data_IF_598967082383
#
_entry.id   IF_598967082383
#
_cell.length_a   1.000
_cell.length_b   1.000
_cell.length_c   1.000
_cell.angle_alpha   90.00
_cell.angle_beta   90.00
_cell.angle_gamma   90.00
#
_symmetry.space_group_name_H-M   'P 1'
#
loop_
_entity.id
_entity.type
_entity.pdbx_description
1 polymer ?
#
# COMPACT_ATOMS: atom_id res chain seq x y z
N UNK A 1 -8.15 -81.18 -10.96
CA UNK A 1 -7.00 -79.59 -10.72
C UNK A 1 -6.65 -78.40 -11.79
N UNK A 2 -7.61 -78.06 -13.08
CA UNK A 2 -7.88 -77.35 -13.73
C UNK A 2 -8.41 -75.87 -13.67
N UNK A 3 -9.40 -75.83 -12.89
CA UNK A 3 -10.16 -75.19 -12.47
C UNK A 3 -10.06 -73.82 -11.68
N UNK A 4 -8.42 -73.81 -10.56
CA UNK A 4 -8.33 -73.45 -9.83
C UNK A 4 -6.92 -72.05 -10.23
N UNK A 5 -6.33 -72.59 -11.25
CA UNK A 5 -5.20 -71.40 -12.09
C UNK A 5 -5.90 -70.76 -13.14
N UNK A 6 -6.77 -70.58 -13.31
CA UNK A 6 -7.40 -69.71 -14.39
C UNK A 6 -7.88 -68.19 -13.43
N UNK A 7 -7.93 -68.80 -12.05
CA UNK A 7 -8.76 -68.19 -11.47
C UNK A 7 -7.73 -66.62 -10.73
N UNK A 8 -6.63 -67.62 -10.45
CA UNK A 8 -5.72 -66.53 -10.09
C UNK A 8 -4.85 -65.80 -11.43
N UNK A 9 -4.80 -66.42 -12.86
CA UNK A 9 -4.40 -65.36 -13.63
C UNK A 9 -5.53 -64.14 -13.86
N UNK A 10 -6.45 -64.54 -13.37
CA UNK A 10 -7.26 -63.15 -14.34
C UNK A 10 -7.27 -61.93 -12.79
N UNK A 11 -6.61 -62.57 -11.65
CA UNK A 11 -6.51 -61.69 -10.61
C UNK A 11 -5.80 -60.48 -10.41
N UNK A 12 -4.45 -61.66 -11.12
CA UNK A 12 -3.24 -60.57 -11.33
C UNK A 12 -3.27 -59.56 -12.02
N UNK A 13 -3.44 -59.92 -13.24
CA UNK A 13 -3.85 -58.91 -14.14
C UNK A 13 -4.99 -57.58 -14.29
N UNK A 14 -6.19 -57.99 -13.50
CA UNK A 14 -6.80 -56.78 -13.24
C UNK A 14 -5.90 -56.04 -12.11
N UNK A 15 -5.29 -56.44 -11.10
CA UNK A 15 -4.55 -56.08 -9.93
C UNK A 15 -3.21 -55.13 -10.67
N UNK A 16 -2.49 -55.81 -11.69
CA UNK A 16 -1.54 -55.10 -12.63
C UNK A 16 -2.15 -53.45 -13.74
N UNK A 17 -3.28 -53.80 -13.65
CA UNK A 17 -4.52 -53.34 -14.74
C UNK A 17 -4.79 -51.64 -13.85
N UNK A 18 -4.95 -52.70 -12.46
CA UNK A 18 -5.11 -50.69 -11.95
C UNK A 18 -4.12 -50.19 -11.02
N UNK A 19 -2.85 -50.88 -10.85
CA UNK A 19 -1.89 -50.34 -10.40
C UNK A 19 -0.86 -49.70 -11.51
N UNK A 20 -1.60 -49.89 -12.65
CA UNK A 20 -0.68 -49.18 -13.74
C UNK A 20 -1.53 -47.93 -14.13
N UNK A 21 -3.12 -47.52 -13.73
CA UNK A 21 -3.71 -47.00 -13.94
C UNK A 21 -3.30 -45.45 -13.06
N UNK A 22 -2.83 -46.04 -11.79
CA UNK A 22 -2.17 -44.78 -10.12
C UNK A 22 -0.94 -44.08 -10.97
N UNK A 23 -0.26 -44.62 -11.72
CA UNK A 23 0.71 -43.97 -11.76
C UNK A 23 0.96 -42.83 -13.20
N UNK A 24 1.21 -42.01 -13.16
CA UNK A 24 1.25 -40.53 -14.09
C UNK A 24 0.01 -39.27 -13.89
N UNK A 25 -0.67 -39.26 -12.78
CA UNK A 25 -0.93 -37.54 -12.96
C UNK A 25 0.18 -36.45 -13.42
N UNK A 26 -0.49 -36.08 -14.71
CA UNK A 26 1.02 -35.11 -14.86
C UNK A 26 0.71 -33.97 -13.70
N UNK A 27 1.98 -33.64 -12.98
CA UNK A 27 2.26 -32.23 -12.50
C UNK A 27 1.79 -31.41 -14.00
N UNK A 28 1.10 -31.00 -14.16
CA UNK A 28 0.56 -29.81 -15.01
C UNK A 28 1.41 -28.80 -13.98
N UNK A 29 2.45 -28.71 -14.10
CA UNK A 29 3.76 -26.86 -14.24
C UNK A 29 3.05 -27.13 -15.38
N UNK A 30 2.62 -25.30 -15.10
CA UNK A 30 1.53 -24.77 -16.22
C UNK A 30 2.81 -24.06 -16.93
N UNK A 31 2.86 -24.69 -18.37
CA UNK A 31 3.88 -24.49 -19.12
C UNK A 31 2.98 -23.23 -19.84
N UNK A 32 3.91 -22.56 -19.66
CA UNK A 32 4.21 -21.25 -20.84
C UNK A 32 3.83 -20.00 -19.87
N UNK A 33 3.48 -20.23 -18.63
CA UNK A 33 3.45 -19.11 -17.70
C UNK A 33 3.99 -18.65 -16.49
N UNK A 34 4.67 -17.73 -16.68
CA UNK A 34 6.09 -16.99 -15.74
C UNK A 34 5.65 -15.46 -15.14
N UNK A 35 6.07 -15.98 -13.96
CA UNK A 35 5.77 -14.27 -13.09
C UNK A 35 6.94 -14.00 -12.26
N UNK A 36 7.71 -12.82 -12.66
CA UNK A 36 8.83 -11.87 -11.54
C UNK A 36 8.11 -11.34 -10.48
N UNK A 37 7.99 -11.39 -9.41
CA UNK A 37 7.17 -10.34 -7.79
C UNK A 37 8.18 -10.17 -6.74
N UNK A 38 8.31 -8.46 -7.51
CA UNK A 38 9.02 -7.68 -6.12
C UNK A 38 8.50 -6.95 -5.00
N UNK A 39 8.71 -7.36 -3.89
CA UNK A 39 8.02 -6.48 -3.04
C UNK A 39 9.27 -5.77 -1.94
N UNK A 40 9.66 -4.12 -2.20
CA UNK A 40 10.53 -3.60 -1.67
C UNK A 40 10.08 -2.73 -0.40
N UNK A 41 10.23 -2.98 0.69
CA UNK A 41 9.85 -2.21 2.03
C UNK A 41 11.00 -1.94 2.91
N UNK A 42 12.41 -2.26 3.18
CA UNK A 42 13.48 -2.13 4.00
C UNK A 42 14.40 -0.73 3.30
N UNK A 43 14.20 0.14 2.88
CA UNK A 43 14.95 1.03 2.31
C UNK A 43 16.05 1.58 3.22
N UNK A 44 16.96 1.60 3.11
CA UNK A 44 18.28 2.16 3.74
C UNK A 44 18.33 3.80 3.06
N UNK A 45 18.19 4.31 1.85
CA UNK A 45 18.44 5.33 1.59
C UNK A 45 16.61 5.86 1.14
N UNK A 46 15.48 5.31 1.66
CA UNK A 46 14.67 6.48 1.83
C UNK A 46 13.80 5.67 2.26
N UNK A 47 12.64 6.75 3.12
CA UNK A 47 11.36 6.15 3.78
C UNK A 47 11.21 4.74 3.92
N UNK A 48 11.15 3.70 4.55
CA UNK A 48 10.65 2.36 4.84
C UNK A 48 9.45 1.89 4.44
N UNK A 49 8.56 1.45 3.97
CA UNK A 49 6.85 1.16 3.57
C UNK A 49 6.42 0.03 4.73
N UNK A 50 5.59 -0.42 4.25
CA UNK A 50 4.68 -1.08 5.15
C UNK A 50 4.22 -2.96 4.74
N UNK A 51 3.52 -2.43 3.63
CA UNK A 51 3.47 -3.72 3.06
C UNK A 51 4.11 -4.28 1.79
N UNK A 52 4.80 -4.01 1.06
CA UNK A 52 5.53 -4.46 -0.25
C UNK A 52 6.01 -5.60 0.11
N UNK A 53 6.38 -6.57 0.97
CA UNK A 53 7.02 -7.62 0.84
C UNK A 53 6.00 -8.90 1.71
N UNK A 54 4.50 -8.14 2.41
CA UNK A 54 3.47 -8.79 2.24
C UNK A 54 2.79 -9.15 1.12
N UNK A 55 2.69 -8.13 0.59
CA UNK A 55 1.92 -7.76 -1.07
C UNK A 55 2.59 -9.18 -1.88
N UNK A 56 3.70 -8.72 -2.22
CA UNK A 56 4.98 -9.57 -2.85
C UNK A 56 4.89 -10.89 -2.62
N UNK A 57 4.81 -11.59 -1.11
CA UNK A 57 4.33 -13.13 -0.86
C UNK A 57 3.05 -13.50 -0.89
N UNK A 58 2.27 -12.54 -1.18
CA UNK A 58 0.80 -12.89 -1.00
C UNK A 58 0.51 -13.26 -2.52
N UNK A 59 1.03 -12.44 -3.59
CA UNK A 59 1.12 -12.21 -4.79
C UNK A 59 1.27 -13.73 -5.24
N UNK A 60 2.68 -13.70 -5.07
CA UNK A 60 3.67 -14.64 -5.38
C UNK A 60 2.65 -16.09 -4.92
N UNK A 61 1.79 -16.30 -3.62
CA UNK A 61 1.09 -17.86 -3.78
C UNK A 61 0.18 -17.97 -4.03
N UNK A 62 -0.55 -16.78 -4.70
CA UNK A 62 -1.93 -16.92 -5.15
C UNK A 62 -1.69 -17.24 -6.50
N UNK A 63 -0.87 -16.56 -8.20
CA UNK A 63 -0.16 -16.87 -8.61
C UNK A 63 0.25 -18.24 -8.70
N UNK A 64 1.38 -18.54 -7.90
CA UNK A 64 1.51 -20.09 -7.76
C UNK A 64 0.60 -21.28 -7.55
N UNK A 65 -0.75 -20.71 -7.16
CA UNK A 65 -1.84 -21.41 -7.08
C UNK A 65 -2.41 -21.73 -8.46
N UNK A 66 -2.61 -20.51 -9.07
CA UNK A 66 -3.11 -19.93 -10.61
C UNK A 66 -2.14 -20.95 -11.53
N UNK A 67 -0.98 -21.86 -10.88
CA UNK A 67 0.04 -22.12 -11.67
C UNK A 67 0.96 -21.59 -12.81
N UNK A 68 1.64 -20.57 -12.07
CA UNK A 68 2.44 -19.85 -12.90
C UNK A 68 3.51 -20.62 -12.05
N UNK A 69 5.03 -20.24 -12.72
CA UNK A 69 6.14 -20.20 -12.39
C UNK A 69 6.92 -19.28 -11.73
N UNK A 70 6.63 -18.93 -10.55
CA UNK A 70 7.12 -18.17 -9.75
C UNK A 70 8.44 -17.82 -9.52
N UNK A 71 8.89 -16.47 -9.83
CA UNK A 71 10.04 -15.72 -9.10
C UNK A 71 9.76 -14.99 -8.04
N UNK A 72 9.97 -14.44 -6.86
CA UNK A 72 10.41 -14.01 -6.04
C UNK A 72 11.19 -13.38 -5.21
N UNK A 73 11.42 -11.81 -5.61
CA UNK A 73 12.38 -11.18 -4.52
C UNK A 73 11.71 -10.11 -3.53
N UNK A 74 12.46 -10.17 -1.83
CA UNK A 74 11.78 -9.34 -1.26
C UNK A 74 13.15 -8.20 -0.73
N UNK A 75 12.93 -7.09 -0.58
CA UNK A 75 14.33 -6.31 -0.24
C UNK A 75 15.44 -6.44 -1.44
N UNK A 76 15.29 -6.42 -2.83
CA UNK A 76 16.13 -6.58 -3.40
C UNK A 76 17.27 -5.07 -3.51
N UNK A 77 18.06 -5.28 -3.34
CA UNK A 77 19.60 -4.18 -3.78
C UNK A 77 19.09 -4.47 -5.46
N UNK A 78 20.34 -3.51 -5.87
CA UNK A 78 20.07 -3.38 -7.48
C UNK A 78 20.90 -4.47 -8.49
N UNK A 79 21.61 -4.97 -7.54
CA UNK A 79 22.57 -6.07 -8.71
C UNK A 79 22.00 -7.48 -8.50
N UNK A 80 21.27 -7.65 -7.53
CA UNK A 80 20.86 -8.91 -7.30
C UNK A 80 19.51 -8.74 -8.17
N UNK A 81 18.59 -7.60 -8.40
CA UNK A 81 17.43 -7.46 -8.98
C UNK A 81 18.04 -7.88 -10.66
N UNK A 82 19.25 -7.09 -10.98
CA UNK A 82 19.45 -6.42 -12.43
C UNK A 82 19.85 -8.39 -12.81
N UNK A 83 20.49 -9.26 -12.24
CA UNK A 83 20.64 -10.45 -12.21
C UNK A 83 19.65 -11.19 -12.03
N UNK A 84 18.63 -11.30 -11.81
CA UNK A 84 17.37 -12.13 -11.49
C UNK A 84 16.60 -11.70 -12.66
N UNK A 85 16.45 -9.97 -12.74
CA UNK A 85 16.00 -9.60 -14.18
C UNK A 85 16.51 -10.85 -15.40
N UNK A 86 17.55 -10.46 -15.19
CA UNK A 86 18.63 -11.38 -16.40
C UNK A 86 18.00 -12.82 -16.42
N UNK A 87 18.45 -13.48 -15.48
CA UNK A 87 17.34 -15.10 -15.39
C UNK A 87 16.07 -15.22 -16.06
N UNK A 88 14.94 -14.22 -15.08
CA UNK A 88 13.88 -14.19 -15.59
C UNK A 88 13.45 -14.23 -16.96
N UNK A 89 14.75 -12.95 -17.83
CA UNK A 89 14.07 -12.48 -19.18
C UNK A 89 14.40 -13.82 -20.13
N UNK A 90 15.39 -14.82 -19.35
CA UNK A 90 15.16 -15.82 -20.72
C UNK A 90 14.29 -16.96 -20.40
N UNK A 91 13.30 -17.01 -19.12
CA UNK A 91 12.31 -17.77 -18.75
C UNK A 91 11.46 -17.19 -19.76
N UNK A 92 11.24 -16.14 -19.91
CA UNK A 92 9.89 -15.22 -20.36
C UNK A 92 10.09 -15.51 -22.05
N UNK A 93 10.88 -15.47 -22.26
CA UNK A 93 11.45 -15.59 -24.16
C UNK A 93 10.22 -16.40 -24.33
N UNK A 94 10.17 -17.63 -24.04
CA UNK A 94 9.58 -18.25 -24.61
C UNK A 94 7.88 -18.76 -24.19
N UNK A 95 7.82 -17.84 -23.24
CA UNK A 95 6.44 -17.95 -22.18
C UNK A 95 5.38 -17.44 -23.09
N UNK A 96 4.11 -18.42 -22.87
CA UNK A 96 2.98 -17.22 -23.33
C UNK A 96 2.34 -16.14 -22.74
N UNK A 97 3.05 -16.29 -21.39
CA UNK A 97 2.81 -15.48 -20.63
C UNK A 97 3.53 -15.35 -19.51
N UNK A 98 3.95 -13.53 -19.57
CA UNK A 98 5.13 -12.94 -18.93
C UNK A 98 4.46 -11.88 -18.06
N UNK A 99 4.40 -12.55 -16.76
CA UNK A 99 3.30 -11.21 -15.49
C UNK A 99 5.05 -10.73 -14.87
N UNK A 100 5.18 -9.23 -14.64
CA UNK A 100 5.65 -8.67 -13.63
C UNK A 100 4.96 -7.99 -13.04
N UNK A 101 5.27 -7.95 -11.51
CA UNK A 101 4.39 -7.25 -10.41
C UNK A 101 5.03 -7.04 -9.82
N UNK A 102 5.33 -5.67 -9.07
CA UNK A 102 6.47 -5.17 -8.34
C UNK A 102 5.38 -4.11 -7.10
N UNK A 103 5.66 -4.12 -6.08
CA UNK A 103 5.18 -3.48 -4.84
C UNK A 103 6.29 -2.88 -4.38
N UNK A 104 6.24 -1.37 -4.04
CA UNK A 104 7.41 -0.87 -3.49
C UNK A 104 7.59 0.75 -4.12
N UNK A 105 9.02 1.62 -3.84
CA UNK A 105 8.96 2.93 -4.02
C UNK A 105 9.56 2.78 -6.06
N UNK A 106 8.80 3.82 -6.44
CA UNK A 106 8.98 4.43 -7.71
C UNK A 106 8.92 6.21 -8.16
N UNK A 107 9.76 6.35 -9.42
CA UNK A 107 9.47 7.56 -9.62
C UNK A 107 9.16 7.95 -11.21
N UNK A 108 9.36 9.05 -11.53
CA UNK A 108 9.68 9.35 -13.15
C UNK A 108 10.52 10.37 -12.90
N UNK A 109 11.81 10.04 -14.24
CA UNK A 109 12.58 10.92 -14.58
C UNK A 109 12.57 10.89 -15.87
N UNK A 110 12.45 12.34 -16.42
CA UNK A 110 12.80 12.64 -18.09
C UNK A 110 11.77 11.72 -19.03
N UNK A 111 10.34 11.85 -18.61
CA UNK A 111 9.12 10.33 -18.74
C UNK A 111 9.35 8.82 -18.87
N UNK A 112 10.37 8.65 -18.08
CA UNK A 112 10.90 7.11 -17.79
C UNK A 112 10.29 6.51 -16.09
N UNK A 113 9.39 5.44 -15.63
CA UNK A 113 8.80 5.11 -14.59
C UNK A 113 10.35 4.32 -14.25
N UNK A 114 11.09 5.04 -13.15
CA UNK A 114 12.30 4.19 -12.26
C UNK A 114 11.74 2.99 -11.33
N UNK A 115 11.74 1.95 -11.34
CA UNK A 115 11.74 1.49 -9.81
C UNK A 115 12.73 1.07 -9.23
N UNK A 116 12.69 1.50 -7.68
CA UNK A 116 14.13 2.10 -6.76
C UNK A 116 13.93 0.10 -5.91
N UNK A 117 15.37 0.05 -6.01
CA UNK A 117 15.74 -1.41 -4.98
C UNK A 117 15.72 -0.57 -3.65
N UNK A 118 16.01 -1.64 -2.50
CA UNK A 118 15.98 -0.99 -0.91
C UNK A 118 17.61 0.00 -0.90
N UNK A 119 18.54 -1.12 -1.33
CA UNK A 119 19.91 -0.26 -1.20
C UNK A 119 20.19 1.35 -2.10
N UNK A 120 19.50 1.50 -2.75
CA UNK A 120 19.87 2.58 -4.12
C UNK A 120 19.72 3.56 -3.69
N UNK A 121 21.41 4.22 -4.17
CA UNK A 121 22.09 5.92 -3.54
C UNK A 121 21.09 6.80 -4.66
N UNK A 122 20.09 7.35 -4.00
CA UNK A 122 19.36 8.72 -4.85
C UNK A 122 19.88 10.12 -4.58
N UNK A 123 20.95 10.34 -4.31
CA UNK A 123 21.28 11.61 -4.01
C UNK A 123 22.36 11.93 -5.10
N UNK A 124 22.80 10.96 -5.61
CA UNK A 124 23.15 11.80 -7.24
C UNK A 124 23.01 11.42 -8.54
N UNK A 125 21.99 12.19 -9.40
CA UNK A 125 21.25 12.51 -10.15
C UNK A 125 21.85 11.95 -11.33
N UNK A 126 23.10 11.69 -11.57
CA UNK A 126 24.15 11.04 -12.35
C UNK A 126 24.21 9.57 -12.30
N UNK A 127 23.79 9.31 -11.33
CA UNK A 127 23.80 7.66 -10.85
C UNK A 127 22.43 7.12 -10.63
N UNK A 128 21.68 8.18 -10.60
CA UNK A 128 20.32 7.25 -11.02
C UNK A 128 19.74 6.04 -11.72
N UNK A 129 20.48 6.21 -12.81
CA UNK A 129 20.50 5.02 -13.94
C UNK A 129 21.20 3.47 -13.56
N UNK A 130 22.35 3.82 -12.76
CA UNK A 130 22.74 2.86 -12.15
C UNK A 130 22.17 2.33 -11.20
N UNK A 131 21.62 3.28 -10.32
CA UNK A 131 21.00 2.95 -9.00
C UNK A 131 19.38 1.70 -9.23
N UNK A 132 18.73 2.42 -10.08
CA UNK A 132 17.30 1.91 -10.66
C UNK A 132 17.46 1.79 -11.99
N UNK A 133 15.95 0.76 -11.58
CA UNK A 133 15.40 0.13 -12.93
C UNK A 133 14.27 0.89 -13.92
N UNK A 134 14.74 1.25 -14.89
CA UNK A 134 13.68 2.07 -15.90
C UNK A 134 12.53 0.95 -16.30
N UNK A 135 11.30 1.09 -16.17
CA UNK A 135 10.25 0.13 -16.62
C UNK A 135 10.22 -0.24 -18.06
N UNK A 136 10.76 0.51 -19.01
CA UNK A 136 10.81 0.41 -20.01
C UNK A 136 12.12 -0.67 -20.63
N UNK A 137 13.00 -0.73 -20.15
CA UNK A 137 14.01 -1.60 -20.14
C UNK A 137 13.82 -3.12 -19.52
N UNK A 138 13.08 -2.98 -18.30
CA UNK A 138 12.19 -4.44 -17.56
C UNK A 138 11.34 -5.10 -18.79
N UNK A 139 10.33 -4.24 -18.86
CA UNK A 139 9.14 -4.79 -19.89
C UNK A 139 10.13 -4.79 -21.25
N UNK A 140 10.58 -4.02 -21.86
CA UNK A 140 11.86 -4.73 -23.03
C UNK A 140 12.10 -6.54 -22.70
N UNK A 141 12.97 -6.08 -21.60
CA UNK A 141 13.62 -7.36 -21.39
C UNK A 141 12.76 -8.58 -21.27
N UNK A 142 11.76 -8.56 -20.38
CA UNK A 142 10.88 -9.71 -20.06
C UNK A 142 9.70 -10.26 -20.85
N UNK A 143 10.14 -9.23 -22.56
CA UNK A 143 8.48 -9.26 -23.55
C UNK A 143 8.59 -10.99 -23.86
N UNK A 144 7.44 -11.90 -23.85
CA UNK A 144 7.57 -13.11 -24.45
C UNK A 144 7.47 -12.70 -25.69
N UNK A 145 7.69 -13.78 -27.12
CA UNK A 145 8.31 -13.38 -28.22
C UNK A 145 6.83 -13.19 -29.28
N UNK A 146 5.86 -14.55 -28.45
CA UNK A 146 4.90 -14.66 -29.09
C UNK A 146 3.40 -15.06 -27.88
N UNK A 147 3.57 -14.45 -26.95
CA UNK A 147 3.16 -14.67 -25.61
C UNK A 147 2.60 -12.88 -25.18
N UNK A 148 1.80 -13.17 -24.17
CA UNK A 148 1.50 -11.41 -23.64
C UNK A 148 2.29 -11.30 -22.15
N UNK A 149 2.60 -9.97 -22.01
CA UNK A 149 2.98 -9.16 -21.25
C UNK A 149 2.17 -8.46 -20.08
N UNK A 150 2.06 -8.74 -18.73
CA UNK A 150 1.46 -8.30 -18.25
C UNK A 150 2.80 -7.52 -17.10
N UNK A 151 2.15 -6.32 -16.47
CA UNK A 151 2.54 -5.54 -15.34
C UNK A 151 2.03 -4.92 -14.72
N UNK A 152 1.92 -5.32 -13.00
CA UNK A 152 1.15 -4.70 -12.57
C UNK A 152 1.92 -4.09 -11.44
N UNK A 153 1.65 -2.48 -11.26
CA UNK A 153 2.62 -1.55 -10.33
C UNK A 153 1.74 -1.12 -9.12
N UNK A 154 2.18 -1.44 -7.89
CA UNK A 154 1.97 -1.42 -6.63
C UNK A 154 2.95 -0.29 -6.22
N UNK A 155 3.12 0.68 -6.74
CA UNK A 155 3.97 1.83 -6.25
C UNK A 155 3.83 2.62 -6.40
N UNK A 156 3.41 4.04 -5.11
CA UNK A 156 3.76 5.64 -5.07
C UNK A 156 4.51 5.98 -5.49
N UNK A 157 4.39 7.13 -5.14
CA UNK A 157 5.10 8.17 -6.23
C UNK A 157 5.29 9.45 -5.47
N UNK A 158 5.53 9.64 -3.83
CA UNK A 158 6.30 10.42 -3.52
C UNK A 158 7.83 10.52 -4.33
N UNK A 159 7.90 11.19 -4.60
CA UNK A 159 9.84 10.95 -5.43
C UNK A 159 10.56 11.13 -4.40
N UNK A 160 11.35 9.90 -4.04
CA UNK A 160 12.21 9.91 -3.23
C UNK A 160 13.69 10.67 -3.32
N UNK A 161 14.15 11.28 -4.67
CA UNK A 161 14.80 12.28 -4.55
C UNK A 161 14.41 13.56 -3.74
N UNK A 162 15.28 13.84 -3.02
CA UNK A 162 15.57 15.33 -2.28
C UNK A 162 15.04 16.44 -2.54
N UNK A 163 15.05 16.66 -4.19
CA UNK A 163 14.88 17.79 -4.53
C UNK A 163 13.84 17.89 -5.65
N UNK A 164 13.12 16.93 -5.82
CA UNK A 164 12.16 16.64 -6.93
C UNK A 164 10.77 16.64 -6.26
N UNK A 165 9.74 17.70 -7.26
CA UNK A 165 8.34 17.56 -6.84
C UNK A 165 7.88 16.22 -6.45
N UNK A 166 6.48 16.47 -5.21
CA UNK A 166 6.48 15.05 -4.74
C UNK A 166 5.39 14.86 -5.16
N UNK A 167 4.37 15.70 -6.30
CA UNK A 167 3.13 15.06 -6.98
C UNK A 167 3.17 14.92 -7.76
N UNK A 168 4.55 14.67 -8.47
CA UNK A 168 4.06 14.01 -10.22
C UNK A 168 4.37 12.26 -10.29
N UNK A 169 2.81 11.86 -9.79
CA UNK A 169 2.45 10.65 -9.90
C UNK A 169 2.74 9.53 -11.20
N UNK A 170 2.51 8.33 -11.33
CA UNK A 170 3.42 7.40 -12.39
C UNK A 170 3.09 8.05 -14.14
N UNK A 171 4.39 7.94 -14.71
CA UNK A 171 3.85 8.04 -15.96
C UNK A 171 3.19 6.92 -16.71
N UNK A 172 2.19 7.71 -17.59
CA UNK A 172 2.27 6.92 -18.27
C UNK A 172 2.85 6.08 -19.70
N UNK A 173 2.88 4.40 -19.52
CA UNK A 173 3.49 3.91 -20.21
C UNK A 173 2.58 2.50 -21.24
N UNK A 174 2.72 2.69 -21.98
CA UNK A 174 2.55 1.82 -23.07
C UNK A 174 3.55 0.72 -23.49
N UNK A 175 3.53 -0.50 -22.92
CA UNK A 175 4.44 -1.44 -23.18
C UNK A 175 4.24 -2.08 -24.61
N UNK A 176 3.36 -1.78 -25.64
CA UNK A 176 3.09 -2.15 -27.32
C UNK A 176 2.22 -3.60 -27.25
N UNK A 177 2.27 -3.66 -28.29
CA UNK A 177 1.27 -5.03 -28.78
C UNK A 177 1.72 -6.17 -27.36
N UNK A 178 0.53 -6.79 -27.41
CA UNK A 178 0.16 -8.02 -26.83
C UNK A 178 0.58 -7.64 -24.74
N UNK A 179 0.34 -6.61 -24.55
CA UNK A 179 1.12 -5.77 -22.99
C UNK A 179 0.02 -5.38 -22.42
N UNK A 180 -0.34 -5.55 -20.76
CA UNK A 180 -0.83 -4.93 -20.41
C UNK A 180 -0.62 -4.39 -19.18
N UNK A 181 -0.60 -3.28 -18.77
CA UNK A 181 0.01 -2.43 -17.69
C UNK A 181 -1.36 -1.54 -16.89
N UNK A 182 -1.00 -2.19 -15.33
CA UNK A 182 -1.75 -1.67 -14.31
C UNK A 182 -1.06 -0.90 -13.42
N UNK A 183 -1.62 0.23 -12.91
CA UNK A 183 -1.03 1.40 -12.13
C UNK A 183 -2.13 1.14 -10.72
N UNK A 184 -1.77 0.97 -9.30
CA UNK A 184 -2.12 1.04 -8.09
C UNK A 184 -3.12 2.33 -8.13
N UNK A 185 -2.67 3.19 -9.00
CA UNK A 185 -3.65 4.81 -8.81
C UNK A 185 -3.13 5.87 -10.14
N UNK A 186 -4.18 6.33 -10.43
CA UNK A 186 -4.10 6.83 -11.95
C UNK A 186 -2.48 8.02 -11.51
N UNK A 187 -2.34 8.24 -13.14
CA UNK A 187 -1.32 9.27 -13.85
C UNK A 187 -1.39 10.84 -12.84
N UNK A 188 -0.33 10.93 -12.12
CA UNK A 188 -0.47 12.21 -11.23
C UNK A 188 -0.68 11.92 -10.01
N UNK A 189 -1.98 11.18 -9.43
CA UNK A 189 -2.16 10.59 -7.94
C UNK A 189 -1.42 9.92 -7.03
N UNK A 190 -1.68 9.81 -6.04
CA UNK A 190 -0.47 8.90 -4.98
C UNK A 190 -1.42 8.33 -4.61
N UNK A 191 -0.71 6.62 -4.38
CA UNK A 191 -1.53 5.28 -3.58
C UNK A 191 -1.06 5.07 -2.15
N UNK A 192 -1.85 4.57 -1.56
CA UNK A 192 -1.92 4.39 0.04
C UNK A 192 -1.13 3.06 0.38
N UNK A 193 0.23 3.40 1.29
CA UNK A 193 1.26 2.36 1.60
C UNK A 193 0.48 1.98 3.14
N UNK A 194 -1.11 2.00 3.11
CA UNK A 194 -1.70 1.72 4.41
C UNK A 194 -2.87 0.84 4.21
N UNK A 195 -3.03 -0.57 4.39
CA UNK A 195 -3.51 -1.83 5.26
C UNK A 195 -4.28 -1.50 6.02
N UNK A 196 -5.24 -2.19 6.35
CA UNK A 196 -5.73 -2.08 7.84
C UNK A 196 -4.18 -2.80 8.18
N UNK A 197 -4.79 -3.15 9.92
CA UNK A 197 -2.80 -3.46 10.59
C UNK A 197 -3.00 -4.88 10.31
N UNK A 198 -2.06 -5.09 9.27
CA UNK A 198 -1.63 -6.95 9.16
C UNK A 198 -1.85 -7.64 7.90
N UNK A 199 -2.96 -6.07 6.92
CA UNK A 199 -3.24 -6.17 5.59
C UNK A 199 -2.38 -6.08 4.33
N UNK A 200 -2.57 -6.24 3.28
CA UNK A 200 -1.97 -6.37 1.81
C UNK A 200 -2.59 -4.59 1.66
N UNK A 201 -1.62 -3.60 0.72
CA UNK A 201 -2.44 -2.64 0.02
C UNK A 201 -3.08 -2.39 -0.49
N UNK A 202 -4.31 -1.69 -0.51
CA UNK A 202 -5.39 -1.44 -0.97
C UNK A 202 -5.26 -2.02 -2.65
N UNK A 203 -4.33 -1.83 -3.51
CA UNK A 203 -4.39 -2.22 -4.73
C UNK A 203 -4.11 -3.93 -4.94
N UNK A 204 -3.09 -4.62 -3.69
CA UNK A 204 -2.70 -5.72 -3.86
C UNK A 204 -3.78 -6.57 -3.46
N UNK A 205 -4.41 -6.20 -1.89
CA UNK A 205 -5.84 -6.36 -0.98
C UNK A 205 -6.98 -6.75 -2.38
N UNK A 206 -7.02 -6.01 -3.44
CA UNK A 206 -7.79 -5.68 -4.04
C UNK A 206 -7.59 -6.95 -5.69
N UNK A 207 -6.55 -7.11 -6.08
CA UNK A 207 -6.43 -7.98 -6.54
C UNK A 207 -6.49 -9.24 -6.33
N UNK A 208 -5.82 -9.64 -5.13
CA UNK A 208 -5.83 -10.99 -4.81
C UNK A 208 -7.23 -11.41 -4.55
N UNK A 209 -8.34 -10.89 -4.42
CA UNK A 209 -9.81 -11.23 -4.40
C UNK A 209 -10.34 -11.43 -5.56
N UNK A 210 -9.96 -11.09 -6.82
CA UNK A 210 -10.62 -11.13 -7.80
C UNK A 210 -9.50 -12.61 -8.86
N UNK A 211 -8.44 -12.30 -8.42
CA UNK A 211 -7.33 -13.01 -9.49
C UNK A 211 -7.63 -14.48 -9.44
N UNK A 212 -8.47 -15.33 -8.47
CA UNK A 212 -8.72 -16.71 -8.21
C UNK A 212 -10.26 -16.81 -9.38
N UNK A 213 -10.99 -15.94 -9.69
CA UNK A 213 -12.26 -16.18 -9.83
C UNK A 213 -12.19 -16.26 -11.06
N UNK A 214 -12.77 -17.88 -11.64
CA UNK A 214 -12.28 -18.93 -12.70
C UNK A 214 -13.74 -18.09 -13.68
N UNK A 215 -12.99 -18.24 -14.94
CA UNK A 215 -13.48 -17.83 -16.09
C UNK A 215 -13.43 -16.11 -16.14
N UNK A 216 -13.32 -15.56 -15.14
CA UNK A 216 -13.25 -13.69 -15.28
C UNK A 216 -12.15 -13.13 -16.13
N UNK A 217 -12.35 -12.31 -16.79
CA UNK A 217 -11.45 -11.61 -18.12
C UNK A 217 -10.37 -10.67 -17.42
N UNK A 218 -9.36 -10.51 -17.43
CA UNK A 218 -8.55 -9.08 -16.83
C UNK A 218 -8.99 -8.26 -17.25
N UNK A 219 -10.19 -7.23 -17.65
CA UNK A 219 -10.85 -6.21 -18.12
C UNK A 219 -11.60 -6.70 -16.94
N UNK A 220 -12.69 -7.11 -16.95
CA UNK A 220 -13.53 -7.19 -15.98
C UNK A 220 -12.66 -7.49 -14.37
N UNK A 221 -12.08 -7.95 -14.15
CA UNK A 221 -11.37 -8.17 -12.62
C UNK A 221 -11.40 -6.61 -12.66
N UNK A 222 -10.31 -5.70 -13.36
CA UNK A 222 -9.44 -4.47 -13.41
C UNK A 222 -10.46 -3.05 -12.71
N UNK A 223 -12.02 -3.70 -13.66
CA UNK A 223 -13.15 -2.92 -13.25
C UNK A 223 -14.04 -3.12 -11.35
N UNK A 224 -13.87 -4.58 -11.29
CA UNK A 224 -13.57 -4.80 -9.81
C UNK A 224 -12.73 -4.15 -9.06
N UNK A 225 -11.09 -4.46 -9.32
CA UNK A 225 -10.57 -3.99 -8.50
C UNK A 225 -10.55 -2.45 -8.31
N UNK A 226 -10.83 -1.25 -9.21
CA UNK A 226 -10.72 -0.34 -9.32
C UNK A 226 -11.83 0.32 -8.58
N UNK A 227 -12.92 -0.42 -8.39
CA UNK A 227 -14.28 -0.20 -7.54
C UNK A 227 -13.59 -0.66 -6.23
N UNK A 228 -13.14 -1.51 -5.47
CA UNK A 228 -12.81 -1.58 -4.22
C UNK A 228 -11.90 -0.84 -3.82
N UNK A 229 -10.79 -0.50 -4.20
CA UNK A 229 -9.68 -0.05 -4.18
C UNK A 229 -10.47 1.71 -4.09
N UNK A 230 -11.31 2.10 -4.78
CA UNK A 230 -12.14 3.42 -4.55
C UNK A 230 -12.49 3.22 -3.73
N UNK A 231 -13.64 2.16 -3.19
CA UNK A 231 -14.34 2.12 -1.77
C UNK A 231 -13.63 2.45 -0.75
N UNK A 232 -12.48 1.40 -0.95
CA UNK A 232 -11.55 1.04 0.56
C UNK A 232 -10.79 2.76 0.41
N UNK A 233 -10.81 3.16 0.18
CA UNK A 233 -10.11 4.51 -0.19
C UNK A 233 -10.58 5.38 -0.07
N UNK A 234 -12.15 5.83 -0.34
CA UNK A 234 -12.99 6.83 -0.07
C UNK A 234 -12.83 7.85 -1.23
N UNK A 235 -12.47 6.90 -2.68
CA UNK A 235 -12.35 7.64 -3.97
C UNK A 235 -11.33 8.18 -4.17
N UNK A 236 -9.41 8.58 -2.74
CA UNK A 236 -8.53 9.15 -3.36
C UNK A 236 -7.85 8.56 -4.13
N UNK A 237 -7.74 6.84 -4.13
CA UNK A 237 -7.04 6.01 -5.05
C UNK A 237 -7.72 5.41 -5.90
N UNK A 238 -7.38 5.37 -7.41
CA UNK A 238 -8.27 5.07 -8.54
C UNK A 238 -7.23 4.47 -9.21
N UNK A 239 -7.29 3.16 -8.97
CA UNK A 239 -6.30 2.48 -10.25
C UNK A 239 -6.87 2.72 -11.57
N UNK A 240 -5.20 2.59 -12.59
CA UNK A 240 -5.57 2.65 -14.01
C UNK A 240 -5.03 1.65 -14.45
N UNK A 241 -5.26 1.27 -15.85
CA UNK A 241 -4.50 0.51 -16.60
C UNK A 241 -4.61 0.68 -18.16
N UNK A 242 -3.49 0.28 -18.95
CA UNK A 242 -3.17 0.57 -20.19
C UNK A 242 -3.18 -0.68 -20.89
N UNK A 243 -4.15 -1.11 -22.04
CA UNK A 243 -3.92 -2.02 -22.51
C UNK A 243 -4.09 -2.43 -23.82
N UNK A 244 -3.01 -3.44 -24.33
CA UNK A 244 -2.39 -3.59 -25.73
C UNK A 244 -2.86 -4.99 -26.36
N UNK A 245 -3.11 -5.66 -25.19
CA UNK A 245 -3.54 -7.48 -25.02
C UNK A 245 -4.44 -7.48 -26.62
N UNK A 246 -4.24 -8.53 -27.38
CA UNK A 246 -5.17 -8.89 -28.77
C UNK A 246 -6.10 -10.15 -28.41
N UNK A 247 -6.21 -10.45 -26.99
CA UNK A 247 -6.77 -11.62 -27.13
C UNK A 247 -6.93 -11.48 -25.27
N UNK A 248 -8.31 -12.18 -24.87
CA UNK A 248 -8.49 -11.97 -23.12
C UNK A 248 -7.33 -12.67 -22.92
N UNK A 249 -7.32 -12.13 -21.60
CA UNK A 249 -6.32 -13.05 -20.23
C UNK A 249 -7.27 -13.01 -19.40
N UNK A 250 -6.93 -14.51 -18.81
CA UNK A 250 -7.29 -15.25 -17.27
C UNK A 250 -6.65 -15.55 -16.69
N UNK A 251 -6.51 -15.50 -15.39
CA UNK A 251 -6.12 -16.09 -14.92
C UNK A 251 -6.46 -17.66 -14.26
N UNK A 252 -7.66 -17.68 -14.28
CA UNK A 252 -8.38 -18.92 -13.89
C UNK A 252 -9.22 -19.15 -14.79
N UNK A 253 -9.12 -19.95 -15.73
CA UNK A 253 -10.07 -20.60 -16.78
C UNK A 253 -11.13 -21.23 -16.35
N UNK A 254 -12.72 -20.89 -17.33
CA UNK A 254 -13.98 -21.58 -16.64
C UNK A 254 -13.08 -22.76 -16.71
N UNK A 255 -13.93 -23.55 -15.65
CA UNK A 255 -13.62 -25.01 -16.05
C UNK A 255 -12.98 -25.72 -15.30
N UNK A 256 -12.05 -24.84 -14.76
CA UNK A 256 -11.09 -25.60 -13.28
C UNK A 256 -11.10 -25.49 -12.47
N UNK A 257 -11.93 -26.36 -11.81
CA UNK A 257 -12.00 -26.24 -10.11
C UNK A 257 -10.94 -25.24 -9.51
N UNK A 258 -11.57 -24.27 -8.64
CA UNK A 258 -11.05 -24.07 -7.96
C UNK A 258 -10.85 -25.16 -6.87
N UNK A 259 -9.00 -25.21 -6.35
CA UNK A 259 -8.47 -26.68 -6.32
C UNK A 259 -9.08 -26.17 -4.37
N UNK A 260 -10.14 -27.04 -3.95
CA UNK A 260 -10.51 -26.82 -3.00
C UNK A 260 -9.12 -27.26 -1.94
N UNK A 261 -8.79 -25.97 -1.01
CA UNK A 261 -7.86 -25.55 -0.59
C UNK A 261 -7.79 -26.50 0.74
N UNK A 262 -7.30 -27.95 0.34
CA UNK A 262 -7.01 -28.55 0.82
C UNK A 262 -6.56 -28.37 2.43
N UNK A 263 -6.64 -28.14 3.58
CA UNK A 263 -5.56 -27.57 4.61
C UNK A 263 -5.15 -28.95 5.03
N UNK A 264 -3.31 -28.51 4.65
CA UNK A 264 -3.01 -30.14 4.58
C UNK A 264 -2.83 -30.48 6.67
N UNK A 265 -3.61 -31.82 6.60
CA UNK A 265 -3.37 -32.54 8.09
C UNK A 265 -2.05 -32.54 7.82
N UNK A 266 -1.74 -32.15 9.22
CA UNK A 266 0.21 -32.48 9.56
C UNK A 266 -0.32 -33.50 9.92
N UNK A 267 -0.03 -34.90 10.22
CA UNK A 267 0.08 -35.77 11.03
C UNK A 267 1.65 -35.76 10.92
N UNK A 268 2.13 -35.07 12.03
CA UNK A 268 3.46 -34.97 12.87
C UNK A 268 4.02 -36.30 12.74
N UNK A 269 4.78 -36.82 11.85
CA UNK A 269 5.80 -37.96 11.86
C UNK A 269 6.36 -37.79 13.64
N UNK A 270 5.87 -38.73 14.31
CA UNK A 270 6.47 -38.83 15.53
C UNK A 270 8.03 -39.73 15.41
N UNK A 271 8.98 -39.08 15.88
CA UNK A 271 10.53 -39.60 15.68
C UNK A 271 10.68 -40.02 17.03
N UNK A 272 11.34 -41.77 16.86
CA UNK A 272 11.90 -42.05 17.91
C UNK A 272 13.53 -41.74 18.05
N UNK A 273 13.50 -41.08 19.47
CA UNK A 273 15.17 -41.18 19.55
C UNK A 273 16.10 -42.26 19.52
N UNK A 274 16.60 -41.84 18.96
CA UNK A 274 18.25 -42.54 18.61
C UNK A 274 19.20 -42.12 19.53
N UNK A 275 19.31 -42.91 20.72
CA UNK A 275 20.81 -42.32 21.07
C UNK A 275 22.32 -42.04 20.80
N UNK A 276 22.34 -41.19 21.10
CA UNK A 276 23.91 -40.50 20.52
C UNK A 276 25.20 -41.72 21.05
N UNK A 277 25.56 -42.55 20.06
CA UNK A 277 26.78 -43.25 20.40
C UNK A 277 27.75 -42.63 19.02
N UNK A 278 28.97 -42.39 19.77
CA UNK A 278 30.43 -41.84 19.06
C UNK A 278 30.73 -43.05 17.72
N UNK A 279 30.89 -42.36 16.82
CA UNK A 279 31.99 -43.26 15.93
C UNK A 279 32.69 -41.73 15.08
N UNK A 280 33.82 -42.15 15.78
CA UNK A 280 35.36 -41.42 15.59
C UNK A 280 35.69 -41.71 13.77
N UNK A 281 35.97 -40.77 12.93
CA UNK A 281 36.42 -40.66 11.45
C UNK A 281 37.78 -41.29 11.76
N UNK A 282 38.24 -42.01 11.21
CA UNK A 282 39.34 -42.61 10.59
C UNK A 282 39.45 -41.99 9.34
N UNK A 283 40.73 -41.19 9.44
CA UNK A 283 41.32 -40.36 8.25
C UNK A 283 41.97 -41.10 7.13
N UNK A 284 41.95 -41.88 6.05
CA UNK A 284 42.26 -42.80 5.23
C UNK A 284 41.42 -43.24 3.63
N UNK A 285 41.25 -42.56 2.97
CA UNK A 285 40.70 -43.29 1.42
C UNK A 285 40.85 -42.19 0.83
N UNK A 286 41.86 -41.12 -0.27
CA UNK A 286 42.11 -41.82 -1.67
C UNK A 286 40.90 -40.67 -2.43
N UNK A 287 40.94 -39.56 -2.58
CA UNK A 287 41.65 -39.06 -4.07
C UNK A 287 41.02 -40.20 -5.08
N UNK A 288 39.90 -39.77 -5.80
CA UNK A 288 39.54 -39.70 -6.82
C UNK A 288 38.46 -39.60 -7.49
N UNK A 289 37.70 -38.03 -7.84
CA UNK A 289 37.21 -37.29 -7.97
C UNK A 289 36.65 -35.95 -8.89
N UNK A 290 36.83 -35.90 -9.66
CA UNK A 290 37.09 -34.65 -10.12
C UNK A 290 36.46 -32.64 -9.51
N UNK A 291 37.67 -31.93 -9.83
CA UNK A 291 37.41 -30.39 -9.36
C UNK A 291 37.06 -29.54 -9.88
N UNK A 292 35.49 -29.65 -10.63
CA UNK A 292 34.87 -28.84 -11.28
C UNK A 292 33.39 -28.62 -11.28
N UNK A 293 33.08 -29.29 -10.25
CA UNK A 293 31.62 -28.97 -9.52
C UNK A 293 31.52 -28.71 -8.68
N UNK A 294 32.04 -28.16 -7.60
CA UNK A 294 31.68 -27.85 -5.94
C UNK A 294 32.23 -26.31 -5.71
N UNK A 295 32.43 -25.64 -6.62
CA UNK A 295 32.17 -24.44 -6.56
C UNK A 295 32.04 -22.86 -6.71
N UNK A 296 30.37 -23.59 -6.79
CA UNK A 296 28.98 -23.07 -6.90
C UNK A 296 28.60 -23.47 -5.74
N UNK A 297 27.86 -22.98 -5.04
CA UNK A 297 26.82 -23.59 -3.68
C UNK A 297 28.16 -24.14 -2.46
N UNK A 298 28.61 -23.04 -1.90
CA UNK A 298 28.74 -22.97 -0.41
C UNK A 298 29.90 -21.63 0.24
N UNK A 299 29.24 -20.81 -0.04
CA UNK A 299 29.54 -19.40 1.00
C UNK A 299 28.49 -18.59 1.32
N UNK A 300 27.97 -18.19 2.11
CA UNK A 300 26.92 -17.42 3.00
C UNK A 300 25.42 -17.89 3.17
N UNK A 301 25.03 -19.11 3.33
CA UNK A 301 23.82 -19.28 4.63
C UNK A 301 24.47 -19.91 5.54
N UNK A 302 25.03 -19.25 6.65
CA UNK A 302 25.07 -19.98 7.84
C UNK A 302 25.14 -18.64 9.25
N UNK A 303 24.32 -17.91 9.32
CA UNK A 303 24.06 -17.46 10.66
C UNK A 303 22.80 -16.89 11.28
N UNK A 304 21.79 -17.97 11.59
CA UNK A 304 20.63 -17.37 12.00
C UNK A 304 20.24 -18.38 13.12
N UNK A 305 20.46 -18.06 13.96
CA UNK A 305 20.01 -18.91 15.31
C UNK A 305 20.95 -19.10 16.46
N UNK A 306 21.07 -17.97 17.23
CA UNK A 306 21.01 -17.78 18.51
C UNK A 306 20.27 -16.80 19.40
N UNK A 307 19.37 -17.01 19.68
CA UNK A 307 18.77 -16.08 20.95
C UNK A 307 19.23 -16.13 22.44
N UNK A 308 20.26 -14.74 22.57
CA UNK A 308 20.30 -15.12 23.81
C UNK A 308 19.70 -13.61 24.96
N UNK A 309 19.39 -14.32 26.10
CA UNK A 309 18.36 -13.80 27.08
C UNK A 309 18.73 -12.14 27.46
N UNK A 310 17.73 -11.72 27.33
CA UNK A 310 17.76 -9.98 27.58
C UNK A 310 18.02 -9.62 29.50
N UNK A 311 19.06 -9.14 29.19
CA UNK A 311 19.61 -8.62 30.95
C UNK A 311 18.54 -7.23 31.17
N UNK A 312 18.60 -7.25 32.04
CA UNK A 312 17.89 -6.50 32.85
C UNK A 312 17.49 -4.34 33.15
N UNK A 313 18.84 -4.29 32.31
CA UNK A 313 19.44 -3.13 33.08
C UNK A 313 19.79 -2.33 31.45
N UNK A 314 18.84 -2.05 30.41
CA UNK A 314 19.06 -1.36 29.40
C UNK A 314 17.82 -0.25 29.36
N UNK A 315 18.14 0.86 28.29
CA UNK A 315 17.28 2.20 28.93
C UNK A 315 16.27 2.24 28.26
N UNK A 316 14.86 2.40 28.65
CA UNK A 316 13.65 2.19 27.58
C UNK A 316 13.47 3.34 26.85
N UNK A 317 13.42 3.03 25.40
CA UNK A 317 12.93 3.59 23.90
C UNK A 317 11.74 4.04 24.57
N UNK A 318 10.93 5.01 24.56
CA UNK A 318 9.81 5.52 24.71
C UNK A 318 9.33 5.74 23.00
N UNK A 319 7.57 4.94 22.97
CA UNK A 319 6.77 5.16 21.85
C UNK A 319 5.91 3.39 22.32
N UNK A 320 5.15 3.74 23.27
CA UNK A 320 3.86 3.10 23.49
C UNK A 320 2.86 3.60 23.62
N UNK A 321 2.27 4.49 22.91
CA UNK A 321 0.88 5.16 23.44
C UNK A 321 -0.47 4.59 22.34
N UNK A 322 -0.24 3.44 22.35
CA UNK A 322 -1.43 3.11 22.14
C UNK A 322 -2.52 2.72 23.46
N UNK A 323 -3.38 3.19 22.91
CA UNK A 323 -4.85 3.63 23.96
C UNK A 323 -5.50 1.94 24.33
N UNK A 324 -6.10 1.59 25.21
CA UNK A 324 -6.54 0.52 25.14
C UNK A 324 -7.89 0.29 24.33
N UNK A 325 -7.49 -0.28 22.86
CA UNK A 325 -8.28 -0.57 22.10
C UNK A 325 -8.43 -0.65 20.42
N UNK A 326 -6.89 -0.20 20.58
CA UNK A 326 -6.38 -0.44 19.25
C UNK A 326 -6.37 0.65 17.59
N UNK A 327 -6.75 1.95 18.59
CA UNK A 327 -6.77 2.91 17.73
C UNK A 327 -5.73 3.97 18.50
N UNK A 328 -5.15 4.07 17.00
CA UNK A 328 -3.67 5.58 17.31
C UNK A 328 -3.99 6.82 17.74
N UNK A 329 -3.75 7.10 18.79
CA UNK A 329 -3.69 8.02 19.75
C UNK A 329 -2.66 9.12 18.53
N UNK A 330 -3.66 10.40 18.66
CA UNK A 330 -3.40 11.72 17.99
C UNK A 330 -1.97 12.50 18.31
N UNK A 331 -0.41 12.69 17.87
CA UNK A 331 0.28 12.83 18.25
C UNK A 331 -0.02 14.14 19.08
N UNK A 332 -1.14 14.86 18.86
CA UNK A 332 -1.62 15.90 19.63
C UNK A 332 -2.56 15.55 20.07
N UNK A 333 -2.87 14.84 21.50
CA UNK A 333 -4.58 14.57 22.19
C UNK A 333 -5.49 15.65 22.43
N UNK A 334 -5.48 16.52 22.79
CA UNK A 334 -6.29 17.70 22.49
C UNK A 334 -6.38 18.03 21.74
N UNK A 335 -5.94 18.33 20.55
CA UNK A 335 -6.53 18.24 19.30
C UNK A 335 -7.28 17.55 18.60
N UNK A 336 -6.79 16.11 18.54
CA UNK A 336 -7.65 15.00 18.14
C UNK A 336 -8.83 14.72 19.00
N UNK A 337 -8.75 15.03 19.97
CA UNK A 337 -10.33 14.78 20.86
C UNK A 337 -11.01 16.04 20.63
N UNK A 338 -10.82 17.28 20.30
CA UNK A 338 -11.34 18.29 19.74
C UNK A 338 -11.95 18.08 18.55
N UNK A 339 -11.56 17.68 17.58
CA UNK A 339 -11.96 17.04 16.17
C UNK A 339 -12.94 16.46 16.21
N UNK A 340 -12.30 15.19 16.85
CA UNK A 340 -13.84 14.07 17.26
C UNK A 340 -15.04 14.99 17.85
N UNK A 341 -14.92 15.32 19.13
CA UNK A 341 -15.59 15.55 19.35
C UNK A 341 -16.65 16.87 18.71
N UNK A 342 -15.71 17.62 17.78
CA UNK A 342 -16.54 18.41 16.43
C UNK A 342 -17.20 17.16 15.35
N UNK A 343 -16.65 16.37 15.24
CA UNK A 343 -17.53 15.40 14.21
C UNK A 343 -18.64 14.91 14.76
N UNK A 344 -18.90 14.44 15.80
CA UNK A 344 -20.25 14.13 16.62
C UNK A 344 -20.87 15.40 17.02
N UNK A 345 -20.32 16.36 16.97
CA UNK A 345 -21.77 17.62 16.58
C UNK A 345 -21.60 18.49 18.21
N UNK A 346 -20.68 17.50 18.83
CA UNK A 346 -20.80 18.05 20.48
C UNK A 346 -19.49 19.64 20.54
N UNK A 347 -18.78 19.67 19.67
CA UNK A 347 -17.98 21.04 19.87
C UNK A 347 -18.07 22.03 18.54
N UNK A 348 -18.34 23.21 18.80
CA UNK A 348 -18.33 24.16 17.84
C UNK A 348 -17.48 25.38 17.55
N UNK A 349 -16.13 24.88 18.25
CA UNK A 349 -15.06 25.63 18.33
C UNK A 349 -14.27 25.30 17.26
N UNK A 350 -12.71 26.23 17.28
CA UNK A 350 -11.86 25.89 16.29
C UNK A 350 -10.88 24.78 16.86
N UNK A 351 -10.72 24.18 16.01
CA UNK A 351 -9.58 22.98 16.46
C UNK A 351 -8.33 23.26 16.00
N UNK A 352 -7.46 23.23 17.66
CA UNK A 352 -6.34 24.48 18.16
C UNK A 352 -5.00 23.45 18.69
N UNK A 353 -5.91 22.12 19.07
CA UNK A 353 -5.18 22.12 20.45
C UNK A 353 -5.54 22.56 21.70
N UNK A 354 -5.76 23.63 21.69
CA UNK A 354 -6.06 24.45 22.98
C UNK A 354 -6.60 24.08 24.45
N UNK A 355 -6.65 23.14 25.12
CA UNK A 355 -7.79 22.51 25.98
C UNK A 355 -8.23 23.90 27.10
N UNK A 356 -9.16 24.48 26.96
CA UNK A 356 -9.65 25.76 27.27
C UNK A 356 -11.26 25.43 27.63
N UNK A 357 -12.12 26.09 28.22
CA UNK A 357 -13.19 25.68 28.89
C UNK A 357 -14.44 25.42 28.00
N UNK A 358 -14.12 25.60 26.74
CA UNK A 358 -14.96 25.73 25.51
C UNK A 358 -15.17 24.30 25.48
N UNK A 359 -13.75 23.71 25.53
CA UNK A 359 -13.51 22.07 24.80
C UNK A 359 -13.59 21.21 26.06
N UNK A 360 -13.63 21.52 27.37
CA UNK A 360 -14.16 21.35 28.70
C UNK A 360 -15.88 20.76 28.73
N UNK A 361 -16.39 22.08 28.39
CA UNK A 361 -17.85 21.72 28.23
C UNK A 361 -18.69 21.24 27.23
N UNK A 362 -17.24 20.76 26.06
CA UNK A 362 -18.03 19.78 24.82
C UNK A 362 -17.96 18.45 25.34
N UNK A 363 -16.97 18.30 26.39
CA UNK A 363 -16.82 17.04 26.35
C UNK A 363 -17.88 16.85 27.78
N UNK A 364 -18.35 17.58 28.13
CA UNK A 364 -19.51 17.56 29.26
C UNK A 364 -20.77 17.42 28.37
N UNK A 365 -20.72 17.88 27.43
CA UNK A 365 -21.94 17.82 26.55
C UNK A 365 -21.99 16.40 25.79
N UNK A 366 -21.05 15.69 25.83
CA UNK A 366 -21.11 14.32 24.85
C UNK A 366 -21.44 13.48 25.62
N UNK A 367 -20.62 13.62 27.16
CA UNK A 367 -21.33 12.33 28.27
C UNK A 367 -22.53 12.43 28.73
N UNK A 368 -23.23 13.82 28.62
CA UNK A 368 -24.42 14.12 29.12
C UNK A 368 -25.22 13.51 27.57
N UNK A 369 -24.96 13.30 26.50
CA UNK A 369 -25.66 13.27 25.34
C UNK A 369 -25.74 11.37 25.34
N UNK A 370 -24.79 10.99 25.87
CA UNK A 370 -24.40 9.31 26.06
C UNK A 370 -25.31 8.94 26.88
N UNK A 371 -25.32 9.69 27.96
CA UNK A 371 -25.93 9.39 28.98
C UNK A 371 -25.15 8.82 30.06
N UNK A 372 -23.56 8.98 29.74
CA UNK A 372 -22.51 8.45 30.78
C UNK A 372 -22.40 9.20 32.05
N UNK A 373 -22.15 8.29 33.33
CA UNK A 373 -22.01 8.88 34.76
C UNK A 373 -20.58 9.76 34.80
N UNK A 374 -19.46 9.81 33.72
CA UNK A 374 -18.60 10.32 33.87
C UNK A 374 -18.02 11.46 34.35
N UNK A 375 -17.13 11.69 35.26
CA UNK A 375 -16.89 12.98 35.21
C UNK A 375 -15.31 13.72 34.52
N UNK A 376 -15.08 13.17 33.62
CA UNK A 376 -13.91 13.31 33.05
C UNK A 376 -13.91 14.70 32.28
N UNK A 377 -13.14 15.65 32.41
CA UNK A 377 -12.78 16.99 32.36
C UNK A 377 -11.83 17.61 31.08
N UNK A 378 -10.68 16.30 31.23
CA UNK A 378 -9.42 16.35 30.47
C UNK A 378 -9.51 15.57 29.20
N UNK A 379 -8.52 16.57 28.23
CA UNK A 379 -8.26 14.82 27.27
C UNK A 379 -7.48 14.15 27.63
N UNK A 380 -8.35 12.54 27.35
CA UNK A 380 -7.00 11.64 27.71
C UNK A 380 -7.75 10.43 26.56
N UNK A 381 -6.51 9.47 26.74
CA UNK A 381 -6.60 8.36 26.04
C UNK A 381 -7.72 7.41 25.19
N UNK A 382 -8.39 7.43 26.78
CA UNK A 382 -9.86 6.52 26.75
C UNK A 382 -10.89 7.61 26.27
N UNK A 383 -10.86 8.90 26.06
CA UNK A 383 -11.83 9.76 25.87
C UNK A 383 -12.00 10.20 24.50
N UNK A 384 -10.22 9.88 23.64
CA UNK A 384 -10.63 9.74 22.66
C UNK A 384 -10.81 8.45 21.55
N UNK A 385 -10.72 7.20 22.34
CA UNK A 385 -11.45 5.93 21.92
C UNK A 385 -12.67 5.69 21.86
N UNK A 386 -13.24 6.45 23.13
CA UNK A 386 -14.81 6.33 23.19
C UNK A 386 -15.46 7.60 21.96
N UNK A 387 -14.59 9.04 21.92
CA UNK A 387 -15.34 9.45 20.78
C UNK A 387 -15.09 8.74 19.54
N UNK A 388 -14.09 8.03 18.97
CA UNK A 388 -14.29 7.70 17.56
C UNK A 388 -15.12 6.35 17.40
N UNK A 389 -15.41 5.81 18.46
CA UNK A 389 -16.44 5.05 18.16
C UNK A 389 -18.14 5.70 18.39
N UNK A 390 -18.09 6.75 18.63
CA UNK A 390 -19.49 7.43 18.60
C UNK A 390 -19.61 7.81 17.43
N UNK A 391 -21.82 7.83 17.23
CA UNK A 391 -22.09 8.32 15.90
C UNK A 391 -22.05 9.74 15.89
N UNK A 392 -22.06 10.07 14.52
CA UNK A 392 -21.77 11.00 13.81
C UNK A 392 -23.35 11.97 14.44
N UNK A 393 -23.39 13.13 14.81
CA UNK A 393 -24.30 14.18 15.19
C UNK A 393 -25.03 13.51 17.05
N UNK A 394 -24.46 12.85 17.66
CA UNK A 394 -24.53 12.61 18.72
C UNK A 394 -25.23 13.76 19.79
N UNK A 395 -24.59 14.75 19.63
CA UNK A 395 -24.80 16.02 20.44
C UNK A 395 -26.37 16.72 19.23
N UNK A 396 -27.31 17.07 19.81
CA UNK A 396 -28.59 18.13 19.19
C UNK A 396 -27.66 19.81 18.58
N UNK A 397 -27.80 20.08 17.89
CA UNK A 397 -27.28 21.01 17.23
C UNK A 397 -27.89 22.33 18.41
N UNK A 398 -26.66 23.14 18.90
CA UNK A 398 -27.29 24.05 19.53
C UNK A 398 -28.25 25.04 19.32
N UNK A 399 -29.33 25.49 19.77
CA UNK A 399 -29.63 26.81 19.18
C UNK A 399 -28.48 27.90 19.89
N UNK A 400 -28.52 28.87 18.71
CA UNK A 400 -27.52 29.67 18.26
C UNK A 400 -28.03 30.74 19.88
N UNK A 401 -28.01 31.08 20.23
CA UNK A 401 -28.12 32.17 21.25
C UNK A 401 -28.01 33.64 20.79
N UNK A 402 -29.14 34.06 20.51
CA UNK A 402 -29.11 35.11 19.94
C UNK A 402 -28.74 36.01 20.92
N UNK A 403 -27.93 37.07 20.70
CA UNK A 403 -26.91 38.51 21.41
C UNK A 403 -27.46 38.28 22.37
N UNK A 404 -27.08 38.87 24.03
CA UNK A 404 -28.14 39.07 25.01
C UNK A 404 -27.89 40.69 24.08
N UNK A 405 -29.14 41.25 24.40
CA UNK A 405 -29.54 42.18 24.82
C UNK A 405 -28.69 43.25 25.61
N UNK A 406 -28.05 44.34 25.55
CA UNK A 406 -27.38 44.98 26.50
C UNK A 406 -28.15 45.23 27.34
N UNK A 407 -28.30 44.72 28.94
CA UNK A 407 -29.06 45.65 30.08
C UNK A 407 -27.78 45.88 30.83
N UNK A 408 -28.68 47.50 30.75
CA UNK A 408 -28.02 48.20 31.80
C UNK A 408 -28.07 47.94 32.99
N UNK A 409 -27.37 47.35 33.62
CA UNK A 409 -26.80 47.22 34.81
C UNK A 409 -27.00 48.93 35.71
N UNK A 410 -28.17 49.03 36.29
CA UNK A 410 -27.77 50.52 37.42
C UNK A 410 -26.97 50.02 38.49
N UNK A 411 -26.01 50.74 38.35
CA UNK A 411 -25.47 51.33 39.81
C UNK A 411 -25.24 52.36 40.38
N UNK A 412 -26.39 53.25 41.15
CA UNK A 412 -26.77 54.33 41.73
C UNK A 412 -25.53 54.95 42.37
N UNK A 413 -24.87 55.98 42.06
CA UNK A 413 -24.15 57.29 43.00
C UNK A 413 -24.39 58.43 42.10
N UNK A 414 -25.61 59.42 42.71
CA UNK A 414 -25.17 60.34 43.35
C UNK A 414 -24.80 61.71 41.93
N UNK A 415 -25.31 62.80 42.10
CA UNK A 415 -25.85 64.49 41.59
C UNK A 415 -24.35 64.80 41.05
N UNK A 416 -25.07 65.50 39.94
CA UNK A 416 -25.22 67.39 39.57
C UNK A 416 -25.21 67.34 38.89
N UNK A 417 -26.08 68.38 38.68
CA UNK A 417 -26.90 69.07 37.36
C UNK A 417 -26.35 69.84 36.70
N UNK A 418 -26.94 70.96 35.78
CA UNK A 418 -27.04 70.86 34.30
C UNK A 418 -26.50 71.85 33.83
N UNK A 419 -26.10 71.73 32.32
CA UNK A 419 -26.34 72.70 31.30
C UNK A 419 -26.87 73.24 29.79
N UNK A 420 -27.42 73.70 29.76
CA UNK A 420 -28.46 74.15 28.73
C UNK A 420 -27.66 74.76 27.60
N UNK A 421 -28.45 74.56 26.39
CA UNK A 421 -29.05 75.67 25.45
C UNK A 421 -29.07 74.97 24.23
N UNK A 422 -30.99 75.02 23.47
CA UNK A 422 -30.76 76.12 22.73
C UNK A 422 -30.21 75.70 21.27
N UNK A 423 -30.65 75.12 19.69
CA UNK A 423 -32.10 76.11 19.69
C UNK A 423 -32.68 75.40 18.25
N UNK A 424 -34.07 75.73 18.03
CA UNK A 424 -34.36 75.23 16.82
C UNK A 424 -34.13 75.48 15.71
N UNK A 425 -34.56 74.84 14.28
CA UNK A 425 -34.39 75.65 13.10
C UNK A 425 -34.60 74.62 12.16
N UNK A 426 -35.68 74.26 11.53
CA UNK A 426 -36.33 74.10 10.58
C UNK A 426 -35.81 73.11 8.72
N UNK A 427 -36.54 72.35 8.75
CA UNK A 427 -36.98 71.88 7.27
C UNK A 427 -35.72 72.42 5.98
N UNK A 428 -35.20 71.25 5.05
CA UNK A 428 -35.49 71.08 4.01
C UNK A 428 -35.20 69.95 3.05
N UNK A 429 -36.20 69.23 2.83
CA UNK A 429 -35.87 68.44 1.57
C UNK A 429 -34.64 68.32 0.56
N UNK A 430 -33.78 67.39 0.44
CA UNK A 430 -33.46 67.39 -1.32
C UNK A 430 -32.82 66.18 -1.50
N UNK A 431 -33.20 65.88 -2.35
CA UNK A 431 -32.90 64.22 -3.16
C UNK A 431 -31.72 63.81 -3.31
N UNK A 432 -31.11 62.44 -3.38
CA UNK A 432 -30.31 61.90 -3.93
C UNK A 432 -29.69 62.21 -5.19
N UNK A 433 -28.55 62.24 -5.67
CA UNK A 433 -27.82 61.89 -6.87
C UNK A 433 -27.41 60.67 -6.50
N UNK A 434 -27.70 59.52 -7.60
CA UNK A 434 -26.76 58.54 -7.78
C UNK A 434 -25.42 58.36 -8.26
N UNK A 435 -24.19 57.60 -7.60
CA UNK A 435 -22.94 57.56 -7.75
C UNK A 435 -22.97 55.91 -6.95
N UNK A 436 -21.85 55.15 -7.89
CA UNK A 436 -21.09 55.34 -9.20
C UNK A 436 -20.71 53.64 -9.06
N UNK A 437 -20.57 53.13 -10.32
CA UNK A 437 -19.68 51.15 -10.29
C UNK A 437 -18.42 51.60 -9.54
N UNK A 438 -18.08 50.89 -9.09
CA UNK A 438 -16.62 50.97 -8.54
C UNK A 438 -15.87 50.30 -9.88
N UNK A 439 -14.73 50.72 -10.27
CA UNK A 439 -13.34 50.84 -11.71
C UNK A 439 -12.97 49.51 -10.95
N UNK A 440 -12.18 48.49 -12.49
CA UNK A 440 -11.66 47.52 -12.05
C UNK A 440 -10.17 47.75 -11.86
N UNK A 441 -10.24 46.32 -11.01
CA UNK A 441 -8.66 46.33 -10.46
C UNK A 441 -7.63 46.25 -10.98
N UNK A 442 -6.14 46.77 -10.64
CA UNK A 442 -5.10 47.49 -11.35
C UNK A 442 -4.15 45.82 -11.89
N UNK A 443 -3.96 45.59 -12.56
CA UNK A 443 -3.11 44.74 -13.37
C UNK A 443 -1.58 44.61 -12.77
N UNK A 444 -1.31 43.00 -12.12
CA UNK A 444 0.02 42.65 -11.96
C UNK A 444 0.85 42.33 -13.02
N UNK A 445 1.74 43.38 -13.36
CA UNK A 445 2.88 42.71 -14.22
C UNK A 445 3.69 41.71 -13.45
N UNK A 446 3.50 40.41 -14.56
CA UNK A 446 4.35 39.22 -14.25
C UNK A 446 5.41 39.26 -14.52
N UNK A 447 6.49 38.82 -14.05
CA UNK A 447 7.97 38.58 -14.57
C UNK A 447 8.25 38.09 -15.81
N UNK A 448 8.77 38.47 -16.78
CA UNK A 448 9.53 38.76 -18.08
C UNK A 448 10.82 37.66 -18.14
N UNK A 449 10.53 36.45 -18.60
CA UNK A 449 11.62 35.69 -18.97
C UNK A 449 12.28 36.11 -19.87
N UNK A 450 13.23 36.46 -20.39
CA UNK A 450 14.27 35.87 -21.22
C UNK A 450 14.63 35.08 -21.59
N UNK A 451 14.58 34.32 -22.98
CA UNK A 451 15.02 33.39 -23.42
C UNK A 451 16.64 33.68 -23.95
N UNK A 452 17.51 32.71 -23.92
CA UNK A 452 18.59 32.62 -24.28
C UNK A 452 18.83 31.41 -25.15
N UNK A 453 19.09 31.63 -26.76
CA UNK A 453 18.59 30.53 -27.35
C UNK A 453 20.22 30.44 -27.92
N UNK A 454 20.63 29.38 -27.20
CA UNK A 454 22.19 28.84 -28.54
C UNK A 454 22.45 27.69 -28.92
N UNK A 455 22.25 28.17 -30.38
CA UNK A 455 22.47 26.98 -31.41
C UNK A 455 24.01 26.50 -31.07
N UNK A 456 23.94 25.05 -31.11
CA UNK A 456 25.36 24.24 -31.10
C UNK A 456 25.14 23.87 -32.20
N UNK A 457 26.11 24.47 -33.02
CA UNK A 457 27.07 24.34 -34.77
C UNK A 457 27.82 22.86 -34.34
N UNK A 458 27.79 21.89 -34.53
CA UNK A 458 28.48 20.47 -34.99
C UNK A 458 29.37 20.92 -36.01
N UNK A 459 30.55 20.11 -35.21
CA UNK A 459 31.87 20.02 -36.59
C UNK A 459 32.08 18.63 -36.42
#
# INVERSE_FOLDING_TARGET
>A
MPMRLAALSSLLLRCLAVALAFAVSPVHAGEGRVALVIGNEAYENAPPLATPVRDAQDMARALRDLGFDVTVLTDANPDVFKAVLGAFAAKAAGADTALFYYSGHAFQQGGLNRLVPVSARLDDPAKLADETLALNEIATAIRPKDGQLLIFLDACRTNPLPDAPQDAGLAQYDAGSGSFVAFATAPGQVAWDKGADGANSPFTGALLRHVAEPGQSLSDLMILVRNDVSDQTGGKQIPWEQSSLRSQFRFAPAGQPATEATAPSFDAPSFDTVDADTVLLDDTALAEADPVRLAALSSETRSLATVAPVSPDAPRIAGSDVAPGGVALPENLPEGVQQELKRVGCYSGKVDGDWGNGSRRALGRYFDAVKSDSKETEPTAEVFVALTKAAEKTCKPQPVAAKPATKKSGTSAKKSAPDTTKSNGNTTKKQAPAQAAPAPAPEKKGPRCKFLVVAVVCS
#
